data_IF_095234728128
#
_entry.id   IF_095234728128
#
_cell.length_a   1.000
_cell.length_b   1.000
_cell.length_c   1.000
_cell.angle_alpha   90.00
_cell.angle_beta   90.00
_cell.angle_gamma   90.00
#
_symmetry.space_group_name_H-M   'P 1'
#
loop_
_entity.id
_entity.type
_entity.pdbx_description
1 polymer ?
#
# COMPACT_ATOMS: atom_id res chain seq x y z
N UNK A 1 -0.48 19.36 -19.61
CA UNK A 1 -1.05 19.86 -19.70
C UNK A 1 -1.48 20.82 -18.89
N UNK A 2 -1.48 22.43 -19.30
CA UNK A 2 -1.63 23.47 -18.00
C UNK A 2 -3.02 23.73 -18.13
N UNK A 3 -3.00 23.86 -16.52
CA UNK A 3 -4.28 23.88 -15.49
C UNK A 3 -4.38 25.93 -16.13
N UNK A 4 -6.32 25.95 -16.42
CA UNK A 4 -6.18 27.52 -16.69
C UNK A 4 -6.76 27.78 -15.41
N UNK A 5 -6.27 29.08 -14.99
CA UNK A 5 -7.12 29.73 -13.52
C UNK A 5 -8.58 30.88 -13.93
N UNK A 6 -9.32 30.21 -13.06
CA UNK A 6 -10.62 30.90 -13.48
C UNK A 6 -10.86 32.16 -12.19
N UNK A 7 -11.47 32.63 -12.46
CA UNK A 7 -11.56 33.62 -11.01
C UNK A 7 -12.90 34.06 -10.97
N UNK A 8 -13.67 33.66 -9.70
CA UNK A 8 -15.09 33.86 -9.56
C UNK A 8 -15.46 34.90 -8.40
N UNK A 9 -15.39 36.27 -8.19
CA UNK A 9 -15.66 36.86 -6.98
C UNK A 9 -14.19 37.11 -6.96
N UNK A 10 -13.82 36.30 -5.62
CA UNK A 10 -12.18 37.00 -4.62
C UNK A 10 -11.82 35.27 -4.89
N UNK A 11 -12.24 34.42 -5.54
CA UNK A 11 -12.01 32.92 -5.48
C UNK A 11 -11.19 32.43 -6.25
N UNK A 12 -10.54 31.13 -6.56
CA UNK A 12 -9.85 31.82 -7.59
C UNK A 12 -9.35 29.82 -7.86
N UNK A 13 -10.36 29.37 -9.16
CA UNK A 13 -10.00 27.81 -9.13
C UNK A 13 -9.13 27.50 -10.31
N UNK A 14 -8.26 26.36 -10.43
CA UNK A 14 -7.70 25.88 -11.55
C UNK A 14 -8.68 25.10 -12.37
N UNK A 15 -8.92 24.77 -13.67
CA UNK A 15 -9.44 24.16 -14.27
C UNK A 15 -8.69 23.33 -15.27
N UNK A 16 -8.83 22.09 -15.35
CA UNK A 16 -7.85 21.11 -16.34
C UNK A 16 -9.14 20.63 -17.02
N UNK A 17 -9.30 20.94 -18.23
CA UNK A 17 -10.21 20.41 -19.21
C UNK A 17 -9.71 19.53 -20.13
N UNK A 18 -10.93 18.26 -20.17
CA UNK A 18 -10.52 17.15 -21.37
C UNK A 18 -10.38 18.03 -22.90
N UNK A 19 -9.36 17.85 -23.06
CA UNK A 19 -9.19 18.77 -24.68
C UNK A 19 -8.96 17.42 -25.86
N UNK A 20 -8.33 16.44 -25.84
CA UNK A 20 -7.96 15.21 -26.44
C UNK A 20 -8.44 13.81 -26.31
N UNK A 21 -8.97 13.05 -27.10
CA UNK A 21 -8.50 11.32 -26.74
C UNK A 21 -7.30 10.68 -26.92
N UNK A 22 -6.87 10.16 -25.91
CA UNK A 22 -5.81 9.07 -26.10
C UNK A 22 -5.26 8.06 -26.94
N UNK A 23 -5.43 7.66 -27.49
CA UNK A 23 -4.92 5.91 -28.21
C UNK A 23 -3.59 5.48 -28.21
N UNK A 24 -3.36 4.30 -28.15
CA UNK A 24 -2.67 3.72 -27.80
C UNK A 24 -2.11 3.36 -29.73
N UNK A 25 -0.77 2.56 -29.67
CA UNK A 25 -0.59 2.50 -30.85
C UNK A 25 -1.37 1.36 -31.82
N UNK A 26 -2.05 1.00 -31.42
CA UNK A 26 -3.20 0.17 -32.04
C UNK A 26 -4.66 0.73 -32.04
N UNK A 27 -4.54 2.43 -32.08
CA UNK A 27 -5.78 2.78 -32.32
C UNK A 27 -6.94 3.03 -31.38
N UNK A 28 -6.55 2.02 -29.87
CA UNK A 28 -7.24 2.27 -28.74
C UNK A 28 -7.65 3.12 -27.56
N UNK A 29 -8.45 3.27 -27.33
CA UNK A 29 -8.16 4.43 -26.26
C UNK A 29 -9.76 4.25 -25.26
N UNK A 30 -10.78 3.32 -25.62
CA UNK A 30 -11.77 3.06 -24.14
C UNK A 30 -11.57 2.26 -23.46
N UNK A 31 -11.00 3.23 -22.23
CA UNK A 31 -10.25 2.24 -20.80
C UNK A 31 -11.58 3.08 -19.89
N UNK A 32 -12.75 3.46 -20.80
CA UNK A 32 -14.18 3.98 -19.50
C UNK A 32 -14.29 3.44 -18.21
N UNK A 33 -14.04 2.06 -18.01
CA UNK A 33 -14.11 1.05 -17.00
C UNK A 33 -12.73 0.77 -16.27
N UNK A 34 -12.02 1.35 -16.51
CA UNK A 34 -10.12 1.43 -15.60
C UNK A 34 -10.03 -0.01 -16.59
N UNK A 35 -8.66 -0.29 -16.10
CA UNK A 35 -7.71 -1.46 -16.37
C UNK A 35 -8.32 -2.85 -15.32
N UNK A 36 -8.90 -3.83 -15.60
CA UNK A 36 -8.68 -5.40 -14.69
C UNK A 36 -7.66 -5.35 -14.84
N UNK A 37 -6.85 -5.24 -13.37
CA UNK A 37 -5.73 -6.38 -13.36
C UNK A 37 -6.06 -7.82 -13.27
N UNK A 38 -4.74 -8.55 -14.28
CA UNK A 38 -4.44 -9.99 -13.98
C UNK A 38 -4.23 -10.41 -13.51
N UNK A 39 -3.58 -10.08 -12.19
CA UNK A 39 -3.82 -10.67 -10.77
C UNK A 39 -4.01 -9.45 -9.48
N UNK A 40 -5.26 -9.59 -9.19
CA UNK A 40 -6.04 -8.82 -8.52
C UNK A 40 -5.71 -9.11 -6.71
N UNK A 41 -4.85 -8.15 -6.52
CA UNK A 41 -4.32 -7.98 -4.84
C UNK A 41 -5.09 -6.65 -4.16
N UNK A 42 -6.55 -7.01 -3.22
CA UNK A 42 -6.86 -6.07 -2.24
C UNK A 42 -5.29 -5.48 -1.07
N UNK A 43 -4.31 -4.61 -1.26
CA UNK A 43 -3.21 -4.18 -0.57
C UNK A 43 -3.57 -3.96 1.05
N UNK A 44 -4.98 -3.48 1.34
CA UNK A 44 -5.79 -3.62 2.35
C UNK A 44 -6.26 -5.17 3.51
N UNK A 45 -5.81 -6.07 2.35
CA UNK A 45 -6.02 -7.24 3.27
C UNK A 45 -5.94 -8.12 2.12
N UNK A 46 -4.06 -8.37 2.01
CA UNK A 46 -3.84 -8.70 1.11
C UNK A 46 -3.58 -10.55 1.46
N UNK A 47 -3.54 -10.88 2.57
CA UNK A 47 -4.01 -12.37 3.04
C UNK A 47 -5.54 -12.88 3.45
N UNK A 48 -6.35 -12.12 3.65
CA UNK A 48 -7.59 -12.08 3.71
C UNK A 48 -7.65 -11.26 5.06
N UNK A 49 -6.79 -10.83 5.90
CA UNK A 49 -7.09 -10.42 7.08
C UNK A 49 -7.00 -9.15 7.54
N UNK A 50 -7.16 -8.34 8.77
CA UNK A 50 -7.29 -7.07 8.90
C UNK A 50 -6.03 -5.83 8.52
N UNK A 51 -6.43 -4.81 8.25
CA UNK A 51 -5.55 -4.06 7.73
C UNK A 51 -4.29 -3.27 8.56
N UNK A 52 -3.16 -4.09 8.90
CA UNK A 52 -2.14 -3.70 9.55
C UNK A 52 -1.16 -2.31 9.06
N UNK A 53 -1.52 -2.09 8.26
CA UNK A 53 -0.47 -1.13 7.62
C UNK A 53 -0.09 -1.03 6.44
N UNK A 54 0.21 -0.34 5.62
CA UNK A 54 1.52 -0.67 4.46
C UNK A 54 2.50 -0.68 5.10
N UNK A 55 3.45 -2.15 4.73
CA UNK A 55 5.27 -2.03 4.33
C UNK A 55 5.59 -0.56 3.64
N UNK A 56 6.85 -0.89 3.59
CA UNK A 56 7.97 0.08 2.74
C UNK A 56 8.26 -0.69 0.89
N UNK A 57 7.44 0.88 0.18
CA UNK A 57 7.20 0.35 -1.49
C UNK A 57 9.08 -0.24 -1.52
N UNK A 58 8.61 -0.76 -2.54
CA UNK A 58 9.77 -1.64 -3.35
C UNK A 58 10.79 -2.88 -2.60
N UNK A 59 10.20 -3.09 -1.60
CA UNK A 59 10.50 -4.13 -0.86
C UNK A 59 9.70 -5.54 -0.79
N UNK A 60 9.72 -6.37 -0.04
CA UNK A 60 8.90 -7.62 0.25
C UNK A 60 7.59 -7.53 1.56
N UNK A 61 7.80 -6.57 1.63
CA UNK A 61 6.73 -6.13 2.68
C UNK A 61 5.28 -5.46 2.23
N UNK A 62 5.89 -4.53 1.30
CA UNK A 62 4.41 -4.19 -0.08
C UNK A 62 4.32 -5.92 -0.54
N UNK A 63 2.69 -5.73 -0.68
CA UNK A 63 2.02 -6.95 -1.13
C UNK A 63 1.71 -7.12 -2.28
N UNK A 64 1.90 -5.91 -3.55
CA UNK A 64 1.68 -5.70 -4.89
C UNK A 64 3.59 -5.51 -5.24
N UNK A 65 4.50 -5.34 -4.65
CA UNK A 65 6.21 -5.86 -5.21
C UNK A 65 6.17 -7.13 -5.00
N UNK A 66 5.79 -7.69 -4.11
CA UNK A 66 6.30 -9.16 -3.14
C UNK A 66 5.62 -10.05 -4.28
N UNK A 67 4.16 -9.64 -4.66
CA UNK A 67 3.41 -10.60 -6.17
C UNK A 67 4.13 -10.47 -7.23
N UNK A 68 4.31 -9.04 -7.77
CA UNK A 68 5.06 -8.95 -9.04
C UNK A 68 6.72 -9.29 -9.31
N UNK A 69 7.38 -9.87 -8.23
CA UNK A 69 8.68 -10.49 -8.26
C UNK A 69 8.14 -12.02 -8.01
N UNK A 70 7.17 -12.17 -7.35
CA UNK A 70 6.98 -14.00 -7.51
C UNK A 70 6.55 -14.32 -8.60
N UNK A 71 5.72 -13.52 -9.41
CA UNK A 71 5.46 -13.66 -10.90
C UNK A 71 6.52 -13.69 -11.99
N UNK A 72 7.40 -12.57 -11.76
CA UNK A 72 8.63 -12.37 -12.18
C UNK A 72 9.79 -13.74 -12.36
N UNK A 73 9.73 -13.83 -11.63
CA UNK A 73 11.22 -14.72 -10.69
C UNK A 73 10.46 -15.96 -11.29
N UNK A 74 9.13 -16.43 -11.07
CA UNK A 74 8.68 -17.70 -10.92
C UNK A 74 8.62 -18.87 -9.58
N UNK A 75 9.41 -18.13 -8.69
CA UNK A 75 9.95 -18.80 -7.28
C UNK A 75 8.54 -17.75 -6.37
N UNK A 76 8.08 -18.72 -5.78
CA UNK A 76 6.72 -18.09 -4.57
C UNK A 76 7.69 -16.90 -3.34
N UNK A 77 7.46 -15.99 -3.65
CA UNK A 77 8.01 -15.16 -2.14
C UNK A 77 7.16 -15.39 -1.37
N UNK A 78 7.51 -16.08 -0.38
CA UNK A 78 6.95 -16.80 0.98
C UNK A 78 6.88 -15.55 2.02
N UNK A 79 6.03 -15.08 1.68
CA UNK A 79 5.58 -14.09 3.09
C UNK A 79 5.30 -15.31 4.55
N UNK A 80 5.93 -14.70 5.50
CA UNK A 80 6.49 -15.45 6.59
C UNK A 80 5.00 -15.96 7.36
N UNK A 81 4.88 -17.15 7.24
CA UNK A 81 3.88 -17.22 8.17
C UNK A 81 3.45 -17.69 9.21
N UNK A 82 2.02 -17.13 9.73
CA UNK A 82 1.33 -17.39 11.32
C UNK A 82 2.77 -17.37 12.05
N UNK A 83 3.07 -18.79 11.78
CA UNK A 83 3.92 -19.33 12.90
C UNK A 83 5.27 -18.98 13.25
N UNK A 84 5.95 -18.02 12.30
CA UNK A 84 7.13 -17.12 12.31
C UNK A 84 6.55 -15.70 12.70
N UNK A 85 5.45 -15.45 12.36
CA UNK A 85 4.80 -14.53 13.53
C UNK A 85 4.97 -14.45 14.93
N UNK A 86 3.74 -15.33 15.25
CA UNK A 86 4.18 -15.93 16.69
C UNK A 86 5.44 -15.98 17.09
N UNK A 87 6.03 -16.73 16.65
CA UNK A 87 6.77 -17.30 17.28
C UNK A 87 8.14 -15.92 17.60
N UNK A 88 8.13 -14.51 17.08
CA UNK A 88 8.50 -13.07 17.01
C UNK A 88 7.51 -12.85 18.46
N UNK A 89 6.18 -12.93 18.54
CA UNK A 89 5.68 -12.20 19.53
C UNK A 89 6.39 -13.03 21.01
N UNK A 90 5.99 -14.61 21.07
CA UNK A 90 6.10 -14.89 21.84
C UNK A 90 8.10 -14.76 22.35
N UNK A 91 9.32 -14.29 21.40
CA UNK A 91 10.27 -14.07 22.13
C UNK A 91 10.31 -12.44 23.04
N UNK A 92 9.11 -11.74 22.69
CA UNK A 92 9.55 -10.65 22.82
C UNK A 92 8.40 -10.31 24.43
N UNK A 93 7.64 -11.44 24.70
CA UNK A 93 7.25 -11.77 26.45
C UNK A 93 8.47 -12.52 27.40
N UNK A 94 9.67 -12.16 26.91
CA UNK A 94 10.45 -12.75 28.12
C UNK A 94 10.27 -11.28 28.95
N UNK A 95 9.51 -11.67 30.55
CA UNK A 95 9.33 -10.56 31.01
C UNK A 95 10.12 -9.14 31.34
N UNK A 96 9.42 -7.94 31.05
CA UNK A 96 10.51 -6.88 31.84
C UNK A 96 10.47 -6.81 33.18
N UNK A 97 11.46 -7.09 33.92
CA UNK A 97 12.17 -6.77 34.86
C UNK A 97 11.42 -5.80 35.92
N UNK A 98 10.35 -5.98 36.91
CA UNK A 98 9.72 -5.12 37.82
C UNK A 98 11.16 -4.38 38.44
N UNK A 99 11.44 -2.71 38.06
CA UNK A 99 12.08 -2.10 39.08
C UNK A 99 11.12 -1.37 40.29
N UNK A 100 11.59 -1.56 41.26
CA UNK A 100 10.57 -1.02 42.24
C UNK A 100 11.76 0.50 42.56
N UNK A 101 10.63 1.34 42.15
CA UNK A 101 11.00 2.51 42.90
C UNK A 101 11.01 2.67 44.48
N UNK A 102 12.11 2.46 45.45
CA UNK A 102 12.57 2.20 46.80
C UNK A 102 12.77 4.55 46.71
N UNK A 103 11.51 4.52 47.88
CA UNK A 103 11.35 6.28 48.31
C UNK A 103 10.69 7.35 47.81
N UNK A 104 9.63 6.74 48.68
CA UNK A 104 8.18 7.73 48.49
C UNK A 104 7.78 7.63 49.83
N UNK A 105 8.29 8.71 50.92
CA UNK A 105 7.53 8.03 51.82
C UNK A 105 6.86 9.31 52.07
N UNK A 106 5.59 9.21 52.96
CA UNK A 106 4.32 9.73 52.91
C UNK A 106 4.57 11.53 53.67
#
# INVERSE_FOLDING_TARGET
MEGVELTAGTDKYLLFPITFQAYNAKGFGDFENGFTPDYEINENQPNGEYFEGYGDFGTESDPLYAKAISLISGSKVTTPTRAVNQAKEQMLVIATPRLNRIGMIK
#
